data_IF_267456262828
#
_entry.id   IF_267456262828
#
_cell.length_a   1.000
_cell.length_b   1.000
_cell.length_c   1.000
_cell.angle_alpha   90.00
_cell.angle_beta   90.00
_cell.angle_gamma   90.00
#
_symmetry.space_group_name_H-M   'P 1'
#
loop_
_entity.id
_entity.type
_entity.pdbx_description
1 polymer ?
#
# COMPACT_ATOMS: atom_id res chain seq x y z
N UNK A 1 28.28 -17.80 -5.14
CA UNK A 1 26.76 -16.72 -5.80
C UNK A 1 25.68 -16.95 -5.24
N UNK A 2 25.25 -15.99 -4.13
CA UNK A 2 23.45 -16.61 -3.51
C UNK A 2 22.40 -16.97 -4.87
N UNK A 3 21.75 -18.04 -3.70
CA UNK A 3 20.35 -18.77 -4.18
C UNK A 3 19.22 -17.67 -4.05
N UNK A 4 18.02 -18.04 -5.19
CA UNK A 4 16.84 -17.17 -5.48
C UNK A 4 16.77 -17.61 -3.56
N UNK A 5 16.71 -18.60 -2.87
CA UNK A 5 16.25 -18.84 -1.42
C UNK A 5 16.93 -18.52 -0.83
N UNK A 6 17.96 -17.98 -0.59
CA UNK A 6 18.82 -17.07 0.08
C UNK A 6 18.29 -15.79 -0.01
N UNK A 7 18.06 -15.15 -0.92
CA UNK A 7 17.72 -13.77 -1.21
C UNK A 7 15.89 -13.75 -0.29
N UNK A 8 15.39 -14.79 -0.60
CA UNK A 8 13.75 -14.89 -0.20
C UNK A 8 13.83 -15.33 1.29
N UNK A 9 14.89 -15.77 2.12
CA UNK A 9 15.12 -15.68 3.65
C UNK A 9 15.66 -14.15 4.18
N UNK A 10 16.43 -13.02 3.53
CA UNK A 10 16.71 -11.94 3.77
C UNK A 10 15.29 -11.08 3.04
N UNK A 11 14.36 -11.47 2.15
CA UNK A 11 13.76 -10.57 2.33
C UNK A 11 12.74 -11.07 3.49
N UNK A 12 12.14 -11.98 3.53
CA UNK A 12 11.26 -12.28 4.76
C UNK A 12 11.59 -11.96 6.10
N UNK A 13 13.27 -11.42 6.72
CA UNK A 13 13.57 -11.34 7.65
C UNK A 13 13.69 -9.86 7.42
N UNK A 14 14.02 -9.10 6.40
CA UNK A 14 13.43 -7.88 6.05
C UNK A 14 11.69 -7.09 6.41
N UNK A 15 11.04 -8.12 5.83
CA UNK A 15 9.68 -7.75 6.44
C UNK A 15 9.11 -7.76 7.96
N UNK A 16 9.64 -9.23 8.41
CA UNK A 16 9.84 -9.33 9.90
C UNK A 16 10.68 -8.31 10.72
N UNK A 17 11.47 -7.34 10.83
CA UNK A 17 11.66 -6.42 11.03
C UNK A 17 10.85 -5.64 11.24
N UNK A 18 9.73 -4.97 9.82
CA UNK A 18 8.95 -3.85 9.82
C UNK A 18 8.17 -4.45 10.38
N UNK A 19 7.74 -5.91 10.55
CA UNK A 19 6.81 -6.51 10.70
C UNK A 19 6.38 -6.50 12.48
N UNK A 20 7.82 -6.33 13.10
CA UNK A 20 7.79 -6.43 14.48
C UNK A 20 7.96 -5.07 15.07
N UNK A 21 8.34 -3.85 14.23
CA UNK A 21 7.93 -2.55 14.84
C UNK A 21 7.15 -1.91 13.95
N UNK A 22 5.86 -2.78 14.54
CA UNK A 22 4.57 -2.41 14.03
C UNK A 22 4.16 -1.65 13.05
N UNK A 23 5.60 -1.36 11.98
CA UNK A 23 5.64 -0.42 10.96
C UNK A 23 5.28 -0.56 9.44
N UNK A 24 4.46 -1.52 9.27
CA UNK A 24 4.19 -1.44 7.88
C UNK A 24 3.52 -0.59 7.16
N UNK A 25 3.39 0.54 7.73
CA UNK A 25 3.00 1.44 6.63
C UNK A 25 4.48 2.46 6.51
N UNK A 26 5.53 2.03 6.69
CA UNK A 26 6.79 2.80 6.67
C UNK A 26 6.82 2.66 4.86
N UNK A 27 7.33 3.87 4.67
CA UNK A 27 7.67 4.74 3.54
C UNK A 27 8.60 3.55 2.71
N UNK A 28 8.31 3.12 1.19
CA UNK A 28 8.78 2.09 0.48
C UNK A 28 10.80 2.42 0.16
N UNK A 29 11.33 3.64 0.35
CA UNK A 29 12.32 4.00 0.70
C UNK A 29 12.76 3.47 1.67
N UNK A 30 12.71 4.10 3.01
CA UNK A 30 12.71 3.22 4.01
C UNK A 30 12.71 1.94 4.27
N UNK A 31 11.74 1.16 4.13
CA UNK A 31 11.72 0.05 3.68
C UNK A 31 12.82 -0.79 2.83
N UNK A 32 12.90 -0.11 2.00
CA UNK A 32 14.16 -0.50 0.94
C UNK A 32 16.18 -0.52 1.45
N UNK A 33 15.97 0.84 2.56
CA UNK A 33 17.05 0.54 3.12
C UNK A 33 17.46 -0.29 3.90
N UNK A 34 16.05 -0.72 4.88
CA UNK A 34 16.46 -2.27 5.49
C UNK A 34 16.65 -3.23 5.14
N UNK A 35 16.08 -3.26 3.82
CA UNK A 35 16.24 -4.44 2.67
C UNK A 35 17.67 -4.48 2.54
N UNK A 36 18.12 -3.64 2.28
CA UNK A 36 19.62 -2.85 1.63
C UNK A 36 20.56 -3.47 2.69
N UNK A 37 20.62 -2.45 3.94
CA UNK A 37 20.95 -3.40 5.25
C UNK A 37 20.92 -4.77 5.50
N UNK A 38 19.82 -5.43 5.69
CA UNK A 38 20.00 -6.88 5.37
C UNK A 38 20.58 -7.73 4.49
N UNK A 39 20.54 -7.41 3.08
CA UNK A 39 21.34 -7.69 2.10
C UNK A 39 22.76 -7.98 2.51
N UNK A 40 23.35 -6.88 2.34
CA UNK A 40 24.61 -6.52 2.98
C UNK A 40 25.09 -7.09 4.14
N UNK A 41 24.40 -7.54 5.20
CA UNK A 41 24.60 -8.24 6.46
C UNK A 41 24.54 -9.90 5.94
N UNK A 42 23.65 -10.53 5.44
CA UNK A 42 23.16 -11.88 5.53
C UNK A 42 23.94 -12.28 4.07
N UNK A 43 24.17 -11.65 3.09
CA UNK A 43 24.71 -11.71 1.63
C UNK A 43 25.91 -11.13 1.16
N UNK A 44 26.86 -10.73 1.90
CA UNK A 44 28.04 -9.62 2.27
C UNK A 44 28.67 -9.41 0.53
N UNK A 45 28.43 -10.92 -0.05
CA UNK A 45 29.13 -10.93 -1.42
C UNK A 45 28.04 -10.70 -2.27
N UNK A 46 26.94 -10.12 -2.51
CA UNK A 46 25.80 -10.24 -3.25
C UNK A 46 26.13 -9.22 -4.41
N UNK A 47 26.09 -9.55 -5.30
CA UNK A 47 26.72 -8.60 -6.55
C UNK A 47 25.08 -8.20 -7.20
N UNK A 48 24.36 -9.46 -7.47
CA UNK A 48 22.85 -9.15 -7.83
C UNK A 48 21.71 -8.98 -7.05
N UNK A 49 21.11 -8.56 -6.31
CA UNK A 49 20.21 -8.51 -5.70
C UNK A 49 18.68 -8.31 -6.16
N UNK A 50 18.32 -7.62 -7.54
CA UNK A 50 17.30 -7.37 -8.10
C UNK A 50 16.22 -8.46 -7.98
N UNK A 51 16.24 -9.63 -7.78
CA UNK A 51 15.13 -10.43 -7.28
C UNK A 51 14.70 -10.11 -6.13
N UNK A 52 15.82 -9.88 -5.17
CA UNK A 52 14.94 -9.72 -3.59
C UNK A 52 14.51 -8.34 -3.65
N UNK A 53 14.95 -6.93 -4.58
CA UNK A 53 14.64 -5.72 -4.29
C UNK A 53 13.11 -6.30 -4.70
N UNK A 54 13.05 -6.73 -6.15
CA UNK A 54 11.32 -6.67 -7.19
C UNK A 54 10.41 -8.02 -6.32
N UNK A 55 10.83 -8.44 -5.45
CA UNK A 55 10.08 -9.30 -4.39
C UNK A 55 9.62 -8.82 -3.57
N UNK A 56 10.22 -8.08 -3.14
CA UNK A 56 10.44 -7.07 -1.91
C UNK A 56 9.58 -5.73 -1.88
N UNK A 57 9.26 -5.48 -3.15
CA UNK A 57 8.80 -3.99 -4.17
C UNK A 57 7.12 -4.42 -4.30
N UNK A 58 7.02 -5.70 -4.20
CA UNK A 58 5.96 -6.31 -4.66
C UNK A 58 5.03 -6.91 -3.37
N UNK A 59 5.74 -7.56 -2.33
CA UNK A 59 5.41 -7.83 -1.21
C UNK A 59 4.60 -6.09 -0.68
N UNK A 60 5.21 -5.36 -0.47
CA UNK A 60 5.19 -3.80 0.37
C UNK A 60 4.15 -3.14 -0.73
N UNK A 61 4.06 -3.49 -2.14
CA UNK A 61 3.09 -2.32 -2.80
C UNK A 61 1.86 -2.79 -2.78
N UNK A 62 1.24 -4.57 -2.52
CA UNK A 62 0.43 -5.50 -2.56
C UNK A 62 0.27 -6.33 -1.14
N UNK A 63 0.33 -5.36 -0.13
CA UNK A 63 0.78 -6.19 1.04
C UNK A 63 -1.00 -5.64 1.75
N UNK A 64 -1.80 -5.17 1.32
CA UNK A 64 -3.45 -5.34 1.75
C UNK A 64 -3.85 -5.95 1.13
N UNK A 65 -3.53 -6.47 -0.34
CA UNK A 65 -4.58 -7.23 -0.99
C UNK A 65 -4.09 -8.40 -0.63
N UNK A 66 -2.43 -8.72 -0.50
CA UNK A 66 -1.82 -10.34 0.19
C UNK A 66 -2.85 -10.91 0.91
N UNK A 67 -2.59 -9.82 2.11
CA UNK A 67 -3.58 -9.84 3.54
C UNK A 67 -4.76 -10.02 3.60
N UNK A 68 -5.68 -9.65 2.80
CA UNK A 68 -7.34 -9.84 2.34
C UNK A 68 -7.07 -11.58 2.03
N UNK A 69 -6.25 -11.88 1.06
CA UNK A 69 -5.88 -13.47 0.25
C UNK A 69 -5.84 -14.22 1.10
N UNK A 70 -4.84 -13.80 2.08
CA UNK A 70 -4.75 -14.76 4.04
C UNK A 70 -5.97 -14.70 4.42
N UNK A 71 -6.29 -13.77 4.23
CA UNK A 71 -8.00 -13.72 5.19
C UNK A 71 -9.17 -14.08 4.65
N UNK A 72 -8.81 -14.98 3.25
CA UNK A 72 -10.11 -15.25 2.84
C UNK A 72 -9.73 -16.70 2.81
N UNK A 73 -8.39 -17.06 2.64
CA UNK A 73 -7.81 -18.61 2.33
C UNK A 73 -8.05 -19.21 3.93
N UNK A 74 -7.87 -18.56 5.15
CA UNK A 74 -7.31 -18.91 6.36
C UNK A 74 -8.97 -17.90 7.34
N UNK A 75 -9.78 -17.80 7.01
CA UNK A 75 -11.24 -17.27 7.82
C UNK A 75 -10.81 -17.51 9.32
N UNK A 76 -10.56 -18.47 10.03
CA UNK A 76 -10.15 -18.96 11.15
C UNK A 76 -9.35 -18.30 11.77
N UNK A 77 -7.89 -17.93 11.14
CA UNK A 77 -6.82 -16.98 11.73
C UNK A 77 -6.45 -15.46 10.91
N UNK A 78 -7.28 -14.91 12.05
CA UNK A 78 -6.97 -13.30 11.45
C UNK A 78 -5.80 -13.38 11.44
N UNK A 79 -5.30 -12.13 10.43
CA UNK A 79 -3.94 -11.97 9.75
C UNK A 79 -2.94 -11.93 11.13
N UNK A 80 -3.82 -10.59 11.84
CA UNK A 80 -2.70 -10.10 12.97
C UNK A 80 -2.27 -11.18 14.17
N UNK A 81 -3.53 -12.17 14.40
CA UNK A 81 -3.25 -13.39 15.00
C UNK A 81 -2.02 -14.43 14.50
N UNK A 82 -1.97 -14.42 13.24
CA UNK A 82 -0.97 -15.27 12.43
C UNK A 82 0.80 -14.76 12.86
N UNK A 83 1.39 -15.80 13.61
CA UNK A 83 3.09 -15.80 13.70
C UNK A 83 3.93 -14.81 12.96
N UNK A 84 4.06 -13.87 13.07
CA UNK A 84 5.01 -12.74 12.37
C UNK A 84 5.55 -13.35 11.43
N UNK A 85 6.73 -14.44 11.48
CA UNK A 85 7.07 -15.81 10.78
C UNK A 85 6.15 -16.35 9.24
N UNK A 86 5.45 -16.63 9.99
CA UNK A 86 4.51 -17.46 8.95
C UNK A 86 3.61 -16.41 8.05
N UNK A 87 3.20 -15.18 9.21
CA UNK A 87 2.28 -14.56 7.94
C UNK A 87 3.15 -13.59 6.54
N UNK A 88 4.15 -13.59 7.13
CA UNK A 88 5.95 -13.15 6.50
C UNK A 88 6.11 -13.72 5.15
N UNK A 89 5.71 -15.35 5.92
CA UNK A 89 6.07 -16.38 4.42
C UNK A 89 4.83 -16.66 3.61
N UNK A 90 4.22 -16.10 4.06
CA UNK A 90 2.62 -15.88 3.41
C UNK A 90 2.48 -14.88 1.84
N UNK A 91 3.37 -14.04 2.90
CA UNK A 91 3.09 -12.83 1.96
C UNK A 91 3.86 -12.80 0.80
N UNK A 92 5.25 -13.75 1.40
CA UNK A 92 6.56 -13.60 -0.14
C UNK A 92 5.70 -14.87 -1.01
N UNK A 93 5.22 -16.33 -0.50
CA UNK A 93 4.48 -17.06 -1.31
C UNK A 93 3.57 -16.57 -2.14
N UNK A 94 2.56 -15.90 -1.57
CA UNK A 94 1.40 -15.03 -2.41
C UNK A 94 1.97 -14.36 -3.08
N UNK A 95 2.72 -13.58 -2.93
CA UNK A 95 3.09 -12.37 -4.10
C UNK A 95 4.35 -13.26 -4.91
N UNK A 96 4.62 -14.01 -5.29
CA UNK A 96 5.19 -15.05 -6.17
C UNK A 96 4.41 -15.51 -7.05
N UNK A 97 3.77 -16.29 -6.25
CA UNK A 97 2.51 -17.09 -6.63
C UNK A 97 1.51 -16.63 -7.93
N UNK A 98 0.53 -15.10 -7.44
CA UNK A 98 0.06 -14.21 -7.94
C UNK A 98 -0.09 -13.61 -8.51
N UNK A 99 1.09 -12.92 -8.25
CA UNK A 99 1.77 -11.11 -8.79
C UNK A 99 3.34 -11.58 -9.72
N UNK A 100 3.68 -12.30 -9.21
CA UNK A 100 5.42 -12.76 -9.71
C UNK A 100 5.26 -13.33 -11.53
N UNK A 101 6.06 -13.38 -12.20
CA UNK A 101 6.32 -13.83 -13.24
C UNK A 101 6.37 -15.39 -13.31
N UNK A 102 5.48 -15.93 -13.92
CA UNK A 102 4.94 -18.01 -13.76
C UNK A 102 6.21 -18.50 -14.68
N UNK A 103 6.82 -17.66 -15.21
CA UNK A 103 7.73 -18.31 -16.19
C UNK A 103 9.05 -18.33 -15.24
N UNK A 104 9.24 -17.22 -14.69
CA UNK A 104 10.42 -17.22 -13.86
C UNK A 104 10.58 -18.15 -12.45
N UNK A 105 8.85 -17.88 -12.15
CA UNK A 105 8.98 -19.23 -10.76
C UNK A 105 7.05 -19.47 -10.67
N UNK A 106 7.06 -21.02 -11.20
CA UNK A 106 6.21 -21.44 -11.17
C UNK A 106 5.17 -21.46 -10.11
N UNK A 107 3.87 -21.34 -9.76
CA UNK A 107 3.36 -21.33 -8.46
C UNK A 107 3.90 -22.45 -7.87
N UNK A 108 3.77 -23.38 -7.93
CA UNK A 108 4.36 -24.64 -6.93
C UNK A 108 5.19 -24.39 -6.30
N UNK A 109 6.80 -24.34 -7.31
CA UNK A 109 7.99 -23.30 -6.90
C UNK A 109 8.13 -22.66 -5.66
N UNK A 110 7.13 -21.65 -5.72
CA UNK A 110 6.67 -20.72 -4.75
C UNK A 110 6.32 -21.46 -3.93
N UNK A 111 5.49 -22.17 -3.61
CA UNK A 111 4.72 -22.87 -2.77
C UNK A 111 5.45 -23.10 -1.90
N UNK A 112 6.85 -24.40 -2.59
CA UNK A 112 7.54 -25.17 -2.11
C UNK A 112 8.70 -24.23 -0.96
N UNK A 113 9.13 -23.18 -1.54
CA UNK A 113 10.02 -22.40 -1.25
C UNK A 113 9.66 -21.77 -0.27
N UNK A 114 8.76 -21.06 0.03
CA UNK A 114 7.61 -20.87 1.01
C UNK A 114 7.36 -21.72 2.54
N UNK A 115 7.32 -23.12 2.25
CA UNK A 115 7.34 -23.94 2.73
C UNK A 115 8.61 -24.56 3.39
N UNK A 116 9.55 -24.57 2.73
CA UNK A 116 11.36 -24.43 3.27
C UNK A 116 11.21 -23.01 4.24
N UNK A 117 11.13 -22.05 3.77
CA UNK A 117 11.46 -20.88 4.82
C UNK A 117 10.70 -21.33 6.02
N UNK A 118 9.68 -21.59 5.94
CA UNK A 118 8.70 -21.76 7.20
C UNK A 118 9.12 -22.72 8.42
N UNK A 119 9.91 -24.13 7.58
CA UNK A 119 10.46 -25.05 8.45
C UNK A 119 11.94 -24.70 8.76
N UNK A 120 12.30 -23.59 8.66
CA UNK A 120 13.72 -22.76 8.90
C UNK A 120 13.52 -22.11 9.73
N UNK A 121 12.52 -21.22 10.03
CA UNK A 121 12.60 -19.78 10.83
C UNK A 121 10.80 -20.11 11.80
N UNK A 122 9.95 -20.96 10.94
CA UNK A 122 8.54 -21.01 11.92
C UNK A 122 9.17 -22.10 13.02
N UNK A 123 7.76 -22.40 13.85
CA UNK A 123 7.13 -23.43 14.74
C UNK A 123 7.22 -24.50 14.27
N UNK A 124 6.65 -25.67 14.99
CA UNK A 124 6.65 -27.02 14.53
C UNK A 124 5.25 -27.43 13.47
N UNK A 125 4.70 -26.72 13.62
CA UNK A 125 3.34 -26.29 12.88
C UNK A 125 3.01 -25.39 11.48
N UNK A 126 4.29 -24.69 11.70
CA UNK A 126 4.36 -23.27 10.24
C UNK A 126 4.39 -24.04 8.92
N UNK A 127 4.86 -24.82 8.59
CA UNK A 127 5.44 -25.28 7.44
C UNK A 127 3.73 -26.26 7.09
N UNK A 128 3.24 -26.42 7.83
CA UNK A 128 2.16 -27.68 7.55
C UNK A 128 0.53 -26.06 7.60
N UNK A 129 0.99 -25.21 8.27
CA UNK A 129 0.25 -23.71 8.02
C UNK A 129 0.07 -23.27 6.87
N UNK A 130 1.36 -22.93 6.69
CA UNK A 130 1.86 -22.08 5.19
C UNK A 130 1.30 -22.91 4.06
N UNK A 131 1.66 -24.24 4.03
CA UNK A 131 1.10 -25.29 3.09
C UNK A 131 -0.57 -25.18 3.03
N UNK A 132 -1.06 -25.29 4.30
CA UNK A 132 -2.37 -25.18 4.08
C UNK A 132 -3.00 -24.49 3.32
N UNK A 133 -2.50 -22.55 3.90
CA UNK A 133 -3.25 -21.72 2.86
C UNK A 133 -3.06 -21.22 1.66
N UNK A 134 -1.45 -21.55 1.46
CA UNK A 134 -1.21 -21.80 -0.49
C UNK A 134 -1.59 -22.43 -1.13
N UNK A 135 -2.06 -23.70 -0.18
CA UNK A 135 -2.56 -24.85 -1.17
C UNK A 135 -4.18 -24.13 -1.74
N UNK A 136 -4.81 -23.89 -0.55
CA UNK A 136 -5.88 -23.65 -1.06
C UNK A 136 -5.99 -22.21 -1.95
N UNK A 137 -5.26 -21.62 -1.73
CA UNK A 137 -5.76 -20.43 -3.17
C UNK A 137 -5.20 -21.07 -4.19
N UNK A 138 -4.20 -21.75 -4.38
CA UNK A 138 -3.26 -22.03 -5.60
C UNK A 138 -4.82 -23.29 -6.52
N UNK A 139 -5.25 -23.90 -5.70
CA UNK A 139 -6.45 -24.91 -6.15
C UNK A 139 -7.56 -23.38 -6.42
N UNK A 140 -7.66 -22.91 -6.27
CA UNK A 140 -9.23 -21.29 -6.03
C UNK A 140 -8.15 -20.70 -7.74
N UNK A 141 -6.83 -20.62 -7.68
CA UNK A 141 -6.23 -20.13 -9.43
C UNK A 141 -6.57 -20.95 -10.17
N UNK A 142 -6.06 -22.27 -10.14
CA UNK A 142 -6.70 -23.31 -10.89
C UNK A 142 -7.50 -23.68 -11.41
N UNK A 143 -8.49 -23.58 -10.19
CA UNK A 143 -10.63 -23.88 -10.76
C UNK A 143 -10.92 -22.92 -11.96
N UNK A 144 -9.89 -21.59 -12.34
CA UNK A 144 -10.40 -20.73 -13.40
C UNK A 144 -9.66 -20.89 -14.43
N UNK A 145 -8.33 -21.57 -14.57
CA UNK A 145 -7.52 -21.97 -15.70
C UNK A 145 -8.07 -23.94 -16.56
N UNK A 146 -9.12 -24.01 -16.32
CA UNK A 146 -9.75 -25.89 -16.90
C UNK A 146 -9.87 -25.64 -18.38
N UNK A 147 -8.65 -25.35 -18.80
CA UNK A 147 -8.19 -26.17 -20.64
C UNK A 147 -7.95 -27.66 -20.36
N UNK A 148 -8.54 -28.22 -20.30
CA UNK A 148 -8.38 -29.66 -20.27
C UNK A 148 -8.56 -30.76 -19.57
N UNK A 149 -10.29 -31.02 -20.13
CA UNK A 149 -10.39 -32.67 -19.28
C UNK A 149 -11.11 -33.10 -18.06
N UNK A 150 -12.69 -33.68 -18.29
CA UNK A 150 -12.94 -34.19 -17.00
C UNK A 150 -13.93 -33.18 -16.19
N UNK A 151 -14.75 -33.28 -15.94
CA UNK A 151 -16.40 -32.89 -15.38
C UNK A 151 -16.57 -32.99 -13.67
N UNK A 152 -17.56 -32.45 -13.14
CA UNK A 152 -18.81 -31.87 -13.69
C UNK A 152 -18.55 -30.30 -13.15
N UNK A 153 -19.48 -29.24 -13.85
CA UNK A 153 -19.84 -28.07 -13.77
C UNK A 153 -21.03 -28.06 -12.08
N UNK A 154 -20.43 -27.50 -11.18
CA UNK A 154 -21.19 -26.49 -10.42
C UNK A 154 -20.66 -24.93 -10.49
N UNK A 155 -22.33 -24.39 -10.68
CA UNK A 155 -22.33 -22.23 -11.17
C UNK A 155 -21.60 -21.87 -10.10
N UNK A 156 -20.29 -21.37 -10.63
CA UNK A 156 -20.01 -19.70 -9.86
C UNK A 156 -20.09 -19.10 -10.93
N UNK A 157 -20.88 -18.67 -11.72
CA UNK A 157 -20.67 -17.25 -12.64
C UNK A 157 -20.67 -16.03 -11.23
N UNK A 158 -19.64 -15.43 -11.50
CA UNK A 158 -18.91 -14.01 -11.80
C UNK A 158 -17.44 -13.31 -11.23
N UNK A 159 -16.60 -13.85 -13.03
CA UNK A 159 -15.61 -13.01 -13.20
C UNK A 159 -15.97 -11.70 -13.26
N UNK A 160 -15.74 -11.10 -12.48
CA UNK A 160 -15.83 -9.25 -12.36
C UNK A 160 -14.35 -8.90 -12.43
N UNK A 161 -13.99 -8.62 -13.39
CA UNK A 161 -12.42 -8.35 -13.37
C UNK A 161 -12.26 -7.63 -12.39
N UNK A 162 -11.52 -7.38 -11.80
CA UNK A 162 -10.53 -6.37 -10.28
C UNK A 162 -10.90 -5.07 -10.92
N UNK A 163 -11.23 -4.24 -11.08
CA UNK A 163 -11.32 -2.88 -11.48
C UNK A 163 -10.32 -1.98 -10.39
N UNK A 164 -9.45 -2.03 -11.03
CA UNK A 164 -8.70 -1.05 -10.26
C UNK A 164 -8.69 0.30 -10.73
N UNK A 165 -8.97 1.19 -9.78
CA UNK A 165 -9.16 3.11 -9.36
C UNK A 165 -7.75 3.42 -9.25
N UNK A 166 -6.80 3.94 -10.28
CA UNK A 166 -6.22 5.04 -10.32
C UNK A 166 -6.71 6.23 -9.43
N UNK A 167 -5.83 6.82 -8.45
CA UNK A 167 -6.90 8.15 -8.39
C UNK A 167 -5.43 9.18 -7.78
N UNK A 168 -5.56 9.95 -7.95
CA UNK A 168 -4.53 11.36 -7.68
C UNK A 168 -5.03 11.95 -6.13
N UNK A 169 -3.96 12.52 -5.53
CA UNK A 169 -4.18 13.23 -4.20
C UNK A 169 -3.22 13.93 -4.13
N UNK A 170 -3.83 15.83 -3.65
CA UNK A 170 -3.16 16.53 -2.97
C UNK A 170 -3.12 16.77 -1.54
N UNK A 171 -2.06 17.11 -0.75
CA UNK A 171 -1.83 17.47 0.16
C UNK A 171 -0.99 18.77 0.58
N UNK A 172 -2.67 19.88 0.50
CA UNK A 172 -2.21 21.15 0.76
C UNK A 172 -1.43 22.09 1.55
N UNK A 173 -0.61 22.41 1.42
CA UNK A 173 -0.06 23.54 2.26
C UNK A 173 -0.37 24.84 2.17
N UNK A 174 -0.46 25.92 3.57
CA UNK A 174 -0.50 27.29 2.83
C UNK A 174 0.51 28.10 4.45
N UNK A 175 1.12 28.88 4.38
CA UNK A 175 1.60 30.14 4.91
C UNK A 175 0.63 31.21 5.47
N UNK A 176 0.36 30.88 6.82
CA UNK A 176 -0.27 32.29 7.59
C UNK A 176 0.55 33.17 8.12
N UNK A 177 0.84 34.67 8.03
CA UNK A 177 1.65 35.61 8.93
C UNK A 177 0.45 35.79 9.92
N UNK A 178 0.65 35.47 11.12
CA UNK A 178 -0.36 35.77 12.14
C UNK A 178 0.88 36.16 13.64
N UNK A 179 0.47 38.18 13.74
CA UNK A 179 0.89 38.07 14.97
C UNK A 179 2.72 38.22 14.74
N UNK A 180 3.82 38.68 13.65
CA UNK A 180 5.01 38.39 13.86
C UNK A 180 5.64 36.74 13.93
N UNK A 181 4.48 36.00 13.60
CA UNK A 181 4.42 34.75 13.49
C UNK A 181 4.37 34.20 12.00
N UNK A 182 5.30 33.13 11.59
CA UNK A 182 5.02 32.26 10.49
C UNK A 182 4.43 31.52 10.69
N UNK A 183 2.54 30.87 10.55
CA UNK A 183 1.97 29.70 10.54
C UNK A 183 1.58 29.17 9.86
N UNK A 184 2.03 27.14 9.85
CA UNK A 184 1.91 26.70 8.53
C UNK A 184 0.58 26.00 8.62
N UNK A 185 -0.34 25.42 7.76
CA UNK A 185 -1.54 25.18 7.82
C UNK A 185 -1.55 23.58 6.98
N UNK A 186 -2.17 22.95 6.99
CA UNK A 186 -2.46 21.75 5.70
C UNK A 186 -4.08 21.80 5.70
N UNK A 187 -4.53 21.56 4.53
CA UNK A 187 -6.31 21.65 3.96
C UNK A 187 -6.65 20.05 4.50
N UNK A 188 -7.54 19.78 5.18
CA UNK A 188 -8.31 18.72 5.43
C UNK A 188 -8.90 18.67 5.12
N UNK A 189 -10.03 17.43 4.76
CA UNK A 189 -11.37 16.61 4.50
C UNK A 189 -11.92 16.13 5.66
N UNK A 190 -12.79 16.71 5.73
CA UNK A 190 -13.61 15.70 6.96
C UNK A 190 -14.75 15.16 6.32
N UNK A 191 -14.37 13.85 7.18
CA UNK A 191 -15.45 12.81 6.72
C UNK A 191 -16.69 12.88 7.67
N UNK A 192 -17.88 12.47 7.56
CA UNK A 192 -19.00 12.17 8.25
C UNK A 192 -18.95 11.71 9.17
N UNK A 193 -17.59 10.80 10.03
CA UNK A 193 -17.44 10.50 11.34
C UNK A 193 -16.80 11.06 12.00
N UNK A 194 -15.63 12.55 11.32
CA UNK A 194 -15.31 13.34 11.98
C UNK A 194 -13.72 12.65 11.67
N UNK A 195 -13.40 11.84 11.02
CA UNK A 195 -12.05 12.01 10.84
C UNK A 195 -11.52 12.67 9.42
N UNK A 196 -9.99 12.75 9.22
CA UNK A 196 -9.99 13.54 7.89
C UNK A 196 -9.02 12.88 7.03
N UNK A 197 -9.24 12.89 5.99
CA UNK A 197 -8.32 12.67 4.50
C UNK A 197 -7.82 14.06 4.10
N UNK A 198 -6.71 13.76 2.78
CA UNK A 198 -6.68 14.57 1.94
C UNK A 198 -7.68 15.21 0.81
N UNK A 199 -7.71 15.64 0.14
CA UNK A 199 -8.08 15.98 -1.48
C UNK A 199 -7.57 15.15 -2.59
N UNK A 200 -8.68 14.36 -3.05
CA UNK A 200 -8.16 13.37 -3.94
C UNK A 200 -9.55 13.47 -5.27
N UNK A 201 -9.29 13.11 -6.57
CA UNK A 201 -9.69 13.34 -7.63
C UNK A 201 -9.92 12.02 -8.24
N UNK A 202 -10.18 11.55 -9.30
CA UNK A 202 -10.01 10.48 -9.84
C UNK A 202 -9.03 11.15 -10.93
N UNK A 203 -7.97 9.81 -11.02
CA UNK A 203 -6.64 10.17 -12.22
C UNK A 203 -6.96 9.99 -13.35
N UNK A 204 -6.85 10.75 -14.58
CA UNK A 204 -7.17 10.24 -16.12
C UNK A 204 -5.47 10.19 -16.56
N UNK A 205 -5.42 8.96 -16.73
CA UNK A 205 -4.39 8.16 -17.57
C UNK A 205 -3.35 8.70 -18.22
N UNK A 206 -4.07 9.72 -18.95
CA UNK A 206 -2.76 10.08 -19.85
C UNK A 206 -3.02 11.69 -19.59
N UNK A 207 -1.93 12.50 -19.11
CA UNK A 207 -1.63 13.76 -19.69
C UNK A 207 -0.45 14.70 -18.20
N UNK A 208 -0.12 15.50 -18.62
CA UNK A 208 0.66 16.12 -17.42
C UNK A 208 -0.47 16.15 -15.71
N UNK A 209 0.62 15.35 -15.19
CA UNK A 209 -0.49 15.31 -13.63
C UNK A 209 -0.19 16.77 -12.78
N UNK A 210 0.59 17.39 -13.17
CA UNK A 210 0.72 18.86 -11.99
C UNK A 210 -0.38 19.28 -12.92
N UNK A 211 -0.20 19.82 -14.25
CA UNK A 211 -1.53 20.45 -15.03
C UNK A 211 -3.19 20.08 -14.38
N UNK A 212 -3.25 18.61 -14.52
CA UNK A 212 -4.19 18.13 -13.65
C UNK A 212 -4.88 18.51 -12.45
N UNK A 213 -3.76 18.25 -11.62
CA UNK A 213 -3.58 19.10 -10.77
C UNK A 213 -4.11 20.05 -9.84
N UNK A 214 -3.46 20.86 -10.76
CA UNK A 214 -3.93 22.28 -10.53
C UNK A 214 -5.56 22.51 -11.18
N UNK A 215 -5.46 22.44 -12.28
CA UNK A 215 -6.91 22.64 -12.59
C UNK A 215 -8.28 21.98 -11.94
N UNK A 216 -7.87 20.48 -11.40
CA UNK A 216 -8.85 19.60 -10.33
C UNK A 216 -9.08 20.28 -9.05
N UNK A 217 -8.00 20.79 -8.62
CA UNK A 217 -7.82 22.29 -7.34
C UNK A 217 -8.83 22.87 -7.34
N UNK A 218 -8.54 23.76 -8.61
CA UNK A 218 -9.30 25.21 -9.27
C UNK A 218 -10.58 25.18 -9.07
N UNK A 219 -11.06 23.80 -9.57
CA UNK A 219 -12.56 23.80 -9.85
C UNK A 219 -13.04 23.06 -9.00
N UNK A 220 -12.56 22.48 -7.72
CA UNK A 220 -13.68 21.49 -7.06
C UNK A 220 -12.90 22.10 -5.97
N UNK A 221 -12.03 22.85 -5.27
CA UNK A 221 -11.48 23.28 -4.22
C UNK A 221 -12.00 25.04 -4.13
N UNK A 222 -11.08 25.33 -5.27
CA UNK A 222 -11.60 27.10 -5.30
C UNK A 222 -10.12 27.45 -5.27
N UNK A 223 -8.78 26.81 -5.69
CA UNK A 223 -7.15 27.12 -4.67
C UNK A 223 -6.75 26.99 -5.99
N UNK A 224 -5.88 27.88 -6.15
CA UNK A 224 -4.76 28.00 -7.38
C UNK A 224 -3.57 27.05 -6.08
N UNK A 225 -2.60 26.71 -6.88
CA UNK A 225 -1.77 25.26 -5.82
C UNK A 225 -0.54 25.24 -7.41
N UNK A 226 0.77 25.80 -6.48
CA UNK A 226 2.48 25.81 -7.31
C UNK A 226 2.92 25.06 -5.99
N UNK A 227 4.64 24.65 -6.28
CA UNK A 227 5.27 23.55 -5.49
C UNK A 227 4.71 22.41 -5.61
N UNK A 228 4.44 21.95 -6.68
CA UNK A 228 3.73 20.32 -6.67
C UNK A 228 4.51 19.53 -7.07
N UNK A 229 4.66 18.57 -6.26
CA UNK A 229 5.80 17.55 -5.95
C UNK A 229 5.41 15.86 -5.52
N UNK A 230 5.44 15.41 -6.19
CA UNK A 230 5.15 13.69 -6.02
C UNK A 230 5.57 13.53 -4.54
N UNK A 231 4.83 12.77 -3.32
CA UNK A 231 5.12 12.52 -2.48
C UNK A 231 5.02 11.25 -2.39
N UNK A 232 4.38 10.45 -2.54
CA UNK A 232 4.12 8.71 -2.59
C UNK A 232 2.51 8.01 -2.57
N UNK A 233 2.72 6.79 -2.66
CA UNK A 233 0.92 6.67 -2.88
C UNK A 233 0.67 5.63 -2.32
N UNK A 234 -1.02 4.84 -1.85
CA UNK A 234 -1.78 4.47 -0.79
C UNK A 234 -2.58 3.49 -1.47
N UNK A 235 -2.14 2.67 -1.28
CA UNK A 235 -3.48 1.53 -1.80
C UNK A 235 -4.37 0.86 -0.66
N UNK A 236 -5.37 1.09 -1.18
CA UNK A 236 -6.86 0.53 -0.19
C UNK A 236 -7.88 -0.08 -0.94
N UNK A 237 -8.76 -1.00 -0.10
CA UNK A 237 -9.95 -1.17 -0.64
C UNK A 237 -11.51 -0.70 -0.27
N UNK A 238 -11.79 -0.18 -1.32
CA UNK A 238 -13.37 0.47 -1.32
C UNK A 238 -14.51 -0.52 -1.46
N UNK A 239 -15.55 -0.87 -0.09
CA UNK A 239 -16.32 -1.68 -0.73
C UNK A 239 -17.46 -0.97 -1.29
N UNK A 240 -17.63 -1.03 -2.78
CA UNK A 240 -18.80 -0.31 -3.30
C UNK A 240 -20.02 -1.44 -3.23
N UNK A 241 -21.14 -0.54 -3.08
CA UNK A 241 -22.59 -1.67 -2.63
C UNK A 241 -22.84 -2.48 -3.98
N UNK A 242 -22.50 -1.95 -5.38
CA UNK A 242 -22.60 -2.61 -6.71
C UNK A 242 -21.66 -2.96 -6.82
N UNK A 243 -20.83 -2.52 -6.99
CA UNK A 243 -19.53 -2.60 -7.89
C UNK A 243 -18.33 -3.97 -7.00
N UNK A 244 -18.89 -4.13 -5.98
CA UNK A 244 -18.18 -5.15 -5.09
C UNK A 244 -16.46 -4.01 -4.26
N UNK A 245 -15.46 -5.29 -4.18
CA UNK A 245 -14.70 -4.55 -3.86
C UNK A 245 -13.94 -3.59 -4.99
N UNK A 246 -13.50 -2.69 -4.89
CA UNK A 246 -12.85 -1.72 -5.64
C UNK A 246 -10.92 -1.65 -5.55
N UNK A 247 -10.45 -1.71 -6.21
CA UNK A 247 -8.69 -1.85 -5.47
C UNK A 247 -8.56 -0.27 -6.24
N UNK A 248 -8.39 0.90 -4.62
CA UNK A 248 -8.12 2.11 -5.14
C UNK A 248 -6.31 2.12 -4.75
N UNK A 249 -5.85 3.16 -6.14
CA UNK A 249 -4.31 3.58 -5.81
C UNK A 249 -4.40 4.79 -6.00
N UNK A 250 -4.01 5.25 -4.69
CA UNK A 250 -4.22 7.05 -5.26
C UNK A 250 -2.72 7.27 -4.46
N UNK A 251 -1.94 8.04 -5.96
CA UNK A 251 -0.96 8.65 -5.95
C UNK A 251 -0.66 10.45 -5.14
N UNK A 252 0.23 10.49 -4.62
CA UNK A 252 -0.10 11.53 -3.37
C UNK A 252 0.92 12.63 -3.90
N UNK A 253 0.43 13.85 -3.79
CA UNK A 253 1.20 15.27 -3.85
C UNK A 253 1.20 16.08 -2.89
N UNK A 254 2.31 16.70 -2.61
CA UNK A 254 2.22 18.05 -2.10
C UNK A 254 2.21 19.00 -3.14
N UNK A 255 1.48 20.37 -2.31
CA UNK A 255 1.57 21.37 -3.21
C UNK A 255 1.60 22.60 -2.18
N UNK A 256 1.74 23.96 -2.46
CA UNK A 256 1.21 25.06 -1.70
C UNK A 256 0.31 26.01 -2.36
N UNK A 257 -0.37 26.83 -1.56
CA UNK A 257 -1.83 27.94 -2.23
C UNK A 257 -1.07 29.08 -1.22
N UNK A 258 -1.68 30.08 -1.95
CA UNK A 258 -1.77 31.29 -0.59
C UNK A 258 -3.16 30.92 -0.21
N UNK A 259 -3.00 31.59 0.98
CA UNK A 259 -4.22 30.87 2.21
C UNK A 259 -5.82 31.67 1.56
N UNK A 260 -6.77 30.76 1.46
CA UNK A 260 -8.24 31.42 1.86
C UNK A 260 -9.10 30.68 2.43
N UNK A 261 -9.96 31.41 3.26
CA UNK A 261 -10.42 31.18 4.06
C UNK A 261 -11.12 29.84 4.10
N UNK A 262 -11.83 28.60 4.64
CA UNK A 262 -12.28 27.59 4.38
C UNK A 262 -13.82 27.97 3.72
N UNK A 263 -14.19 28.80 4.66
CA UNK A 263 -15.77 29.12 3.76
C UNK A 263 -16.01 29.71 2.88
N UNK A 264 -14.42 30.17 1.90
CA UNK A 264 -14.56 30.90 0.45
C UNK A 264 -14.12 30.08 -0.71
N UNK A 265 -13.93 28.15 0.36
CA UNK A 265 -13.46 27.41 -0.57
C UNK A 265 -14.86 26.44 -1.43
N UNK A 266 -15.01 26.14 -2.56
CA UNK A 266 -16.13 25.63 -3.04
C UNK A 266 -16.18 24.04 -2.93
N UNK A 267 -16.50 23.36 -1.97
CA UNK A 267 -16.44 22.12 -1.76
C UNK A 267 -17.17 21.39 -2.40
N UNK A 268 -16.73 20.34 -2.98
CA UNK A 268 -17.53 19.13 -4.09
C UNK A 268 -18.66 19.29 -3.08
N UNK A 269 -19.56 18.25 -3.65
CA UNK A 269 -21.12 18.46 -2.69
C UNK A 269 -21.31 17.38 -1.42
N UNK A 270 -20.07 17.22 -1.13
CA UNK A 270 -19.59 15.92 -0.12
C UNK A 270 -18.65 16.77 1.07
N UNK A 271 -17.60 17.12 0.36
CA UNK A 271 -16.41 17.22 0.94
C UNK A 271 -16.70 18.77 2.10
N UNK A 272 -15.94 18.60 3.00
CA UNK A 272 -16.39 19.50 4.27
C UNK A 272 -14.51 20.05 4.95
N UNK A 273 -13.97 20.93 4.15
CA UNK A 273 -12.61 21.41 3.99
C UNK A 273 -12.60 22.36 5.16
N UNK A 274 -11.68 21.72 6.00
CA UNK A 274 -10.46 22.34 7.06
C UNK A 274 -9.33 22.87 7.06
N UNK A 275 -8.71 24.51 7.21
CA UNK A 275 -7.31 23.98 7.51
C UNK A 275 -6.92 24.06 9.26
N UNK A 276 -6.34 23.15 9.11
CA UNK A 276 -5.49 22.77 10.73
C UNK A 276 -4.00 23.09 10.67
N UNK A 277 -3.93 23.48 11.43
CA UNK A 277 -2.38 24.09 12.22
C UNK A 277 -1.37 22.98 11.97
N UNK A 278 -0.71 22.63 11.50
CA UNK A 278 0.45 22.35 11.15
C UNK A 278 0.92 21.75 13.12
N UNK A 279 1.38 22.61 14.10
CA UNK A 279 1.22 22.25 15.38
C UNK A 279 0.49 21.34 16.07
N UNK A 280 -1.15 21.43 15.67
CA UNK A 280 -2.12 20.36 16.23
C UNK A 280 -2.40 19.15 15.31
N UNK A 281 -1.61 18.59 14.21
CA UNK A 281 -1.82 17.29 13.53
C UNK A 281 -2.08 16.68 14.21
N UNK A 282 -0.97 16.63 15.49
CA UNK A 282 -0.72 15.31 16.39
C UNK A 282 -1.89 14.73 17.68
N UNK A 283 -3.05 16.20 17.34
CA UNK A 283 -4.10 15.55 17.87
C UNK A 283 -5.48 15.57 17.39
N UNK A 284 -4.71 15.49 15.61
CA UNK A 284 -5.91 15.93 14.77
C UNK A 284 -6.20 14.29 14.29
N UNK A 285 -7.10 13.99 14.38
CA UNK A 285 -8.11 12.58 14.09
C UNK A 285 -7.95 12.58 12.57
N UNK A 286 -6.56 11.82 12.15
CA UNK A 286 -6.12 11.48 10.69
C UNK A 286 -6.42 9.95 10.29
N UNK A 287 -6.64 9.50 9.25
CA UNK A 287 -6.88 8.15 9.09
C UNK A 287 -4.92 7.50 9.33
N UNK A 288 -5.32 6.25 10.17
CA UNK A 288 -3.83 6.19 10.78
C UNK A 288 -3.00 5.61 9.89
N UNK A 289 -3.49 5.18 8.86
CA UNK A 289 -2.49 5.26 7.19
C UNK A 289 -1.93 6.36 6.61
N UNK A 290 -2.50 7.66 6.69
CA UNK A 290 -2.43 8.52 6.15
C UNK A 290 -1.33 9.47 7.07
N UNK A 291 -1.71 9.48 8.32
CA UNK A 291 -0.80 10.16 8.87
C UNK A 291 0.40 10.10 9.11
N UNK A 292 1.36 9.10 8.86
CA UNK A 292 3.05 8.83 8.04
C UNK A 292 3.16 9.71 7.07
N UNK A 293 1.96 9.69 6.18
CA UNK A 293 2.45 10.23 4.84
C UNK A 293 2.49 11.65 5.09
N UNK A 294 1.36 12.37 6.12
CA UNK A 294 1.21 13.42 6.69
C UNK A 294 2.52 14.16 6.81
N UNK A 295 2.62 13.45 8.05
CA UNK A 295 4.01 14.16 8.19
C UNK A 295 5.74 14.06 7.36
N UNK A 296 5.60 13.09 6.60
CA UNK A 296 6.49 13.29 5.51
C UNK A 296 6.46 14.62 4.75
N UNK A 297 5.33 14.54 4.25
CA UNK A 297 4.83 15.88 3.64
C UNK A 297 4.74 17.26 4.07
N UNK A 298 4.84 17.41 5.54
CA UNK A 298 5.48 18.44 6.58
C UNK A 298 6.95 18.68 6.47
N UNK A 299 7.87 17.06 6.69
CA UNK A 299 8.98 17.45 6.56
C UNK A 299 9.74 18.10 5.11
N UNK A 300 9.27 17.05 4.54
CA UNK A 300 9.79 18.33 2.61
C UNK A 300 9.18 19.12 2.25
N UNK A 301 8.48 19.63 2.35
CA UNK A 301 7.11 20.78 2.10
C UNK A 301 7.94 22.00 3.16
N UNK A 302 7.77 21.96 3.99
CA UNK A 302 8.23 23.05 5.52
C UNK A 302 9.18 23.45 5.90
N UNK A 303 10.18 22.54 5.98
CA UNK A 303 11.36 22.31 6.42
C UNK A 303 12.51 22.63 5.54
N UNK A 304 11.78 23.46 4.22
CA UNK A 304 13.57 23.63 3.18
C UNK A 304 13.63 25.14 3.60
#
# INVERSE_FOLDING_TARGET
MYTRREYRKVVMQSLYEIDMTCNMNINILDAKNILNRNIKEFLPDSIENEFALNLFTVVMERLITIDEIITKAAPEWPVEKISIVDRNVLRIGLSEMVFGDKNNVPPKVAIDEAIEIAKEFGGESSSKFVNGVLGAVYKELKGDDKSDEDEPKKNLKNNKTKREEIRIGVIIFTKLEEKDRTENYVLLDSDRFGSYTFVKGEDVTDGDKEEFLKNYVLENVGLDIYDINYLDHNAYISHHPEKGNVHKIVHYHTAMCDFRPAQNLKPESKSNYVWVKVSEIEKTKIYKDLKPMLMRAIDETLKK
#
